data_IF_515248885851
#
_entry.id   IF_515248885851
#
_cell.length_a   1.000
_cell.length_b   1.000
_cell.length_c   1.000
_cell.angle_alpha   90.00
_cell.angle_beta   90.00
_cell.angle_gamma   90.00
#
_symmetry.space_group_name_H-M   'P 1'
#
loop_
_entity.id
_entity.type
_entity.pdbx_description
1 polymer ?
#
# COMPACT_ATOMS: atom_id res chain seq x y z
N UNK A 1 -11.26 31.99 13.90
CA UNK A 1 -10.88 30.09 13.76
C UNK A 1 -10.01 30.31 12.80
N UNK A 2 -8.91 29.75 13.13
CA UNK A 2 -7.74 29.43 11.93
C UNK A 2 -7.90 28.30 11.07
N UNK A 3 -8.31 27.89 10.09
CA UNK A 3 -8.68 26.99 9.25
C UNK A 3 -7.72 26.67 9.37
N UNK A 4 -6.90 25.28 9.99
CA UNK A 4 -6.11 24.54 10.63
C UNK A 4 -6.69 23.09 9.39
N UNK A 5 -5.50 22.81 8.52
CA UNK A 5 -5.54 21.76 7.69
C UNK A 5 -4.27 21.44 7.56
N UNK A 6 -4.23 19.84 8.50
CA UNK A 6 -2.94 18.85 8.73
C UNK A 6 -2.60 18.75 7.59
N UNK A 7 -1.42 18.16 7.18
CA UNK A 7 -0.88 17.43 6.27
C UNK A 7 -0.23 16.25 7.44
N UNK A 8 -0.85 14.94 6.95
CA UNK A 8 -0.40 13.50 7.46
C UNK A 8 0.83 12.90 6.73
N UNK A 9 1.62 12.64 7.44
CA UNK A 9 2.79 12.31 6.29
C UNK A 9 2.69 10.42 7.06
N UNK A 10 2.85 9.57 5.88
CA UNK A 10 2.74 8.38 6.31
C UNK A 10 4.07 7.18 6.08
N UNK A 11 4.50 6.55 6.53
CA UNK A 11 6.21 5.73 6.36
C UNK A 11 5.61 4.19 6.18
N UNK A 12 5.97 3.97 4.79
CA UNK A 12 5.52 2.75 4.00
C UNK A 12 6.74 1.50 3.65
N UNK A 13 6.66 0.28 3.87
CA UNK A 13 7.33 -0.64 2.67
C UNK A 13 6.68 -0.28 1.33
N UNK A 14 7.83 -0.32 -0.04
CA UNK A 14 7.42 0.17 -0.91
C UNK A 14 6.33 -1.14 -1.45
N UNK A 15 6.62 -2.05 -1.16
CA UNK A 15 6.47 -3.22 -1.65
C UNK A 15 5.07 -3.79 -1.51
N UNK A 16 5.21 -3.79 0.28
CA UNK A 16 3.59 -4.09 0.54
C UNK A 16 2.91 -3.45 1.28
N UNK A 17 3.09 -1.73 1.05
CA UNK A 17 2.26 -0.51 1.96
C UNK A 17 2.15 -0.87 2.72
N UNK A 18 3.16 -1.51 3.84
CA UNK A 18 2.90 -1.94 5.45
C UNK A 18 3.21 -0.55 6.20
N UNK A 19 2.41 -0.17 6.94
CA UNK A 19 2.89 0.76 8.00
C UNK A 19 4.31 0.54 8.71
N UNK A 20 5.54 1.50 8.29
CA UNK A 20 6.25 0.93 9.47
C UNK A 20 6.70 1.61 10.79
N UNK A 21 5.93 2.41 10.89
CA UNK A 21 6.35 3.71 11.96
C UNK A 21 4.78 4.60 11.97
N UNK A 22 3.90 4.63 12.92
CA UNK A 22 3.14 5.93 13.29
C UNK A 22 3.19 6.42 12.37
N UNK A 23 1.77 7.47 11.86
CA UNK A 23 1.81 8.36 10.71
C UNK A 23 2.44 9.83 11.79
N UNK A 24 3.10 10.71 11.15
CA UNK A 24 2.48 12.02 12.05
C UNK A 24 2.18 13.25 11.48
N UNK A 25 1.41 13.68 12.17
CA UNK A 25 0.83 14.99 12.02
C UNK A 25 1.73 16.34 11.93
N UNK A 26 1.30 17.30 11.13
CA UNK A 26 2.13 18.44 10.83
C UNK A 26 0.90 19.61 11.03
N UNK A 27 0.80 20.16 11.99
CA UNK A 27 -0.37 21.71 12.02
C UNK A 27 0.56 22.83 11.21
N UNK A 28 -0.30 23.59 10.70
CA UNK A 28 -0.18 25.15 10.08
C UNK A 28 -2.02 25.84 9.66
N UNK A 29 -1.42 27.08 9.26
CA UNK A 29 -2.31 27.49 9.00
C UNK A 29 -2.10 27.56 7.18
N UNK A 30 -3.10 27.78 6.77
CA UNK A 30 -3.28 27.73 4.93
C UNK A 30 -2.34 28.95 4.12
N UNK A 31 -1.32 28.45 3.49
CA UNK A 31 -0.15 29.13 2.93
C UNK A 31 0.75 29.20 3.64
N UNK A 32 0.78 28.32 5.00
CA UNK A 32 2.46 28.53 5.43
C UNK A 32 2.93 27.01 5.07
N UNK A 33 4.89 27.76 4.93
CA UNK A 33 5.15 26.14 4.79
C UNK A 33 5.11 25.69 5.67
N UNK A 34 5.31 23.89 5.21
CA UNK A 34 5.97 23.05 5.75
C UNK A 34 7.02 22.08 5.38
N UNK A 35 8.00 21.62 6.27
CA UNK A 35 8.90 20.86 5.93
C UNK A 35 9.04 19.62 6.03
N UNK A 36 9.20 18.37 5.80
CA UNK A 36 9.01 17.23 6.58
C UNK A 36 10.75 16.69 6.07
N UNK A 37 11.31 15.93 7.29
CA UNK A 37 12.60 15.91 7.61
C UNK A 37 12.30 13.90 7.37
N UNK A 38 12.74 12.92 6.44
CA UNK A 38 12.69 11.68 6.68
C UNK A 38 13.35 10.93 7.66
N UNK A 39 12.71 10.34 8.59
CA UNK A 39 13.23 9.14 9.43
C UNK A 39 14.33 8.50 9.50
N UNK A 40 14.98 7.91 10.39
CA UNK A 40 16.12 6.80 9.62
C UNK A 40 14.53 5.82 10.48
N UNK A 41 14.44 4.60 10.12
CA UNK A 41 13.95 3.08 10.38
C UNK A 41 14.92 2.10 10.13
N UNK A 42 15.02 1.69 11.06
CA UNK A 42 15.82 0.31 11.23
C UNK A 42 15.53 -0.48 10.11
N UNK A 43 16.62 -1.10 9.75
CA UNK A 43 16.72 -1.92 8.91
C UNK A 43 15.93 -1.40 7.53
N UNK A 44 15.72 -0.44 7.10
CA UNK A 44 15.28 0.21 5.89
C UNK A 44 15.96 1.40 5.20
N UNK A 45 15.73 1.78 4.27
CA UNK A 45 15.98 2.86 3.17
C UNK A 45 15.15 4.19 2.34
N UNK A 46 15.51 4.86 3.23
CA UNK A 46 14.61 5.82 2.20
C UNK A 46 14.77 5.56 0.49
N UNK A 47 13.61 5.55 -0.14
CA UNK A 47 13.30 5.82 -1.37
C UNK A 47 12.82 6.86 -2.52
N UNK A 48 11.65 6.98 -2.17
CA UNK A 48 10.88 7.64 -2.80
C UNK A 48 9.64 8.47 -2.01
N UNK A 49 8.83 9.49 -2.16
CA UNK A 49 7.42 9.89 -1.54
C UNK A 49 6.56 9.98 -2.39
N UNK A 50 5.36 10.01 -2.53
CA UNK A 50 4.50 10.87 -3.05
C UNK A 50 3.90 11.98 -2.78
N UNK A 51 4.26 13.14 -3.40
CA UNK A 51 4.00 14.57 -2.71
C UNK A 51 5.71 15.53 -2.29
N UNK A 52 5.03 16.33 -2.57
CA UNK A 52 6.69 17.23 -1.80
C UNK A 52 6.65 17.27 -0.66
N UNK A 53 8.14 17.16 -0.07
CA UNK A 53 8.96 16.86 1.20
C UNK A 53 8.88 18.58 1.38
N UNK A 54 9.01 19.90 1.04
CA UNK A 54 8.32 20.70 1.23
C UNK A 54 7.75 21.39 0.73
N UNK A 55 6.58 22.06 1.14
CA UNK A 55 5.48 22.82 0.23
C UNK A 55 4.63 23.65 1.10
N UNK A 56 3.55 24.11 0.98
CA UNK A 56 2.82 24.67 1.89
C UNK A 56 1.35 24.22 2.37
N UNK A 57 0.90 24.17 3.64
CA UNK A 57 -0.19 23.65 3.81
C UNK A 57 -1.71 24.30 3.45
N UNK A 58 -2.83 23.39 2.56
CA UNK A 58 -3.53 23.48 2.06
C UNK A 58 -4.88 24.01 2.71
N UNK A 59 -5.72 24.43 1.94
CA UNK A 59 -7.01 24.46 2.67
C UNK A 59 -7.99 23.41 2.83
N UNK A 60 -7.47 22.12 2.44
CA UNK A 60 -7.77 20.69 2.74
C UNK A 60 -6.80 19.97 3.45
N UNK A 61 -7.05 18.91 4.35
CA UNK A 61 -6.15 17.75 4.95
C UNK A 61 -5.12 17.26 3.71
N UNK A 62 -4.14 17.38 3.86
CA UNK A 62 -3.16 16.94 2.65
C UNK A 62 -2.78 15.49 3.73
N UNK A 63 -1.89 14.07 1.91
CA UNK A 63 -1.23 13.39 2.34
C UNK A 63 0.18 13.10 1.85
N UNK A 64 0.61 12.41 2.72
CA UNK A 64 2.46 12.71 2.14
C UNK A 64 3.15 11.04 2.85
N UNK A 65 3.07 10.36 1.46
CA UNK A 65 3.64 8.89 1.93
C UNK A 65 5.05 8.87 1.47
N UNK A 66 5.99 8.11 1.98
CA UNK A 66 7.12 8.38 2.41
C UNK A 66 7.73 6.75 2.55
N UNK A 67 8.30 6.75 1.08
CA UNK A 67 8.21 4.94 0.53
C UNK A 67 9.86 4.51 1.24
N UNK A 68 9.86 3.61 1.33
CA UNK A 68 11.31 2.68 2.22
C UNK A 68 11.18 1.58 1.62
N UNK A 69 12.53 0.81 1.49
CA UNK A 69 12.59 -0.20 0.91
C UNK A 69 13.64 -0.92 2.16
N UNK A 70 13.52 -2.33 2.29
CA UNK A 70 14.61 -3.23 3.01
C UNK A 70 16.20 -2.79 2.67
N UNK A 71 16.91 -2.75 3.76
CA UNK A 71 17.89 -2.76 3.78
C UNK A 71 18.87 -3.14 3.01
N UNK A 72 18.94 -4.60 2.48
CA UNK A 72 18.82 -5.74 2.20
C UNK A 72 19.02 -5.70 0.64
N UNK A 73 18.04 -4.95 0.09
CA UNK A 73 18.23 -4.45 -1.14
C UNK A 73 18.67 -3.37 -1.47
N UNK A 74 19.74 -3.49 -2.90
CA UNK A 74 20.35 -2.53 -3.13
C UNK A 74 19.96 -1.13 -3.52
N UNK A 75 18.61 -1.47 -3.97
CA UNK A 75 17.88 -0.65 -4.62
C UNK A 75 16.23 -1.27 -5.03
N UNK A 76 15.56 0.46 -4.87
CA UNK A 76 13.89 -0.15 -5.61
C UNK A 76 13.49 1.03 -6.22
N UNK A 77 12.81 1.24 -7.28
CA UNK A 77 12.07 1.93 -8.01
C UNK A 77 10.38 1.98 -8.31
N UNK A 78 9.46 2.39 -8.08
CA UNK A 78 8.32 2.54 -8.45
C UNK A 78 8.09 2.97 -9.80
N UNK A 79 7.65 2.05 -11.11
CA UNK A 79 7.73 2.09 -12.08
C UNK A 79 5.88 1.33 -12.76
N UNK A 80 5.69 2.12 -13.95
CA UNK A 80 4.19 1.66 -14.72
C UNK A 80 4.99 1.11 -15.97
N UNK A 81 5.52 -0.63 -15.40
CA UNK A 81 5.66 -1.49 -16.75
C UNK A 81 4.87 -2.67 -16.52
N UNK A 82 4.80 -3.02 -18.03
CA UNK A 82 4.81 -4.11 -18.49
C UNK A 82 5.11 -5.46 -18.67
N UNK A 83 5.03 -6.81 -18.61
CA UNK A 83 5.72 -7.77 -18.60
C UNK A 83 5.23 -8.75 -19.54
N UNK A 84 5.40 -8.78 -21.00
CA UNK A 84 5.36 -10.18 -22.02
C UNK A 84 6.30 -10.94 -21.19
N UNK A 85 5.30 -12.73 -21.25
CA UNK A 85 6.35 -13.47 -21.04
C UNK A 85 6.33 -14.55 -21.82
N UNK A 86 7.13 -14.65 -22.23
CA UNK A 86 7.94 -15.85 -23.34
C UNK A 86 8.09 -16.81 -23.21
N UNK A 87 8.48 -17.64 -21.80
CA UNK A 87 8.28 -18.98 -21.66
C UNK A 87 7.29 -18.58 -20.26
N UNK A 88 7.16 -20.39 -19.83
CA UNK A 88 6.78 -20.25 -18.47
C UNK A 88 8.02 -19.82 -17.43
N UNK A 89 7.21 -19.74 -16.37
CA UNK A 89 7.84 -19.06 -15.18
C UNK A 89 7.30 -19.30 -14.32
N UNK A 90 8.65 -19.03 -13.36
CA UNK A 90 8.15 -19.16 -11.76
C UNK A 90 8.10 -17.82 -10.98
N UNK A 91 7.13 -17.63 -10.38
CA UNK A 91 7.30 -16.35 -9.27
C UNK A 91 7.46 -16.77 -8.12
N UNK A 92 7.84 -15.90 -7.14
CA UNK A 92 8.37 -15.80 -6.09
C UNK A 92 7.70 -15.01 -4.95
N UNK A 93 7.60 -15.41 -3.60
CA UNK A 93 6.78 -14.68 -2.89
C UNK A 93 8.01 -13.55 -1.82
N UNK A 94 9.72 -13.54 -2.85
CA UNK A 94 9.90 -12.19 -2.71
C UNK A 94 10.74 -12.25 -3.53
N UNK A 95 11.96 -11.09 -3.79
CA UNK A 95 12.88 -10.56 -4.85
C UNK A 95 14.19 -11.76 -4.33
N UNK A 96 13.89 -13.21 -4.04
CA UNK A 96 15.20 -13.95 -3.40
C UNK A 96 14.70 -15.21 -4.27
N UNK A 97 15.95 -15.46 -4.97
CA UNK A 97 15.86 -17.16 -5.60
C UNK A 97 15.75 -18.21 -4.60
N UNK A 98 15.84 -17.86 -3.18
CA UNK A 98 15.23 -18.88 -1.96
C UNK A 98 14.02 -19.02 -1.39
N UNK A 99 13.11 -17.99 -2.14
CA UNK A 99 12.16 -17.86 -1.24
C UNK A 99 10.49 -18.77 -1.97
N UNK A 100 9.93 -19.04 -1.12
CA UNK A 100 9.10 -19.60 -2.00
C UNK A 100 8.02 -19.41 -3.13
N UNK A 101 7.83 -20.32 -4.26
CA UNK A 101 7.10 -20.45 -5.27
C UNK A 101 6.05 -19.65 -4.99
N UNK A 102 5.43 -18.74 -5.30
CA UNK A 102 3.91 -18.16 -4.93
C UNK A 102 3.27 -18.39 -6.25
N UNK A 103 3.78 -18.78 -7.53
CA UNK A 103 2.76 -18.58 -8.35
C UNK A 103 3.54 -19.49 -10.25
N UNK A 104 2.77 -20.17 -11.01
CA UNK A 104 3.31 -20.70 -12.03
C UNK A 104 2.64 -19.69 -13.28
N UNK A 105 3.66 -18.72 -14.39
CA UNK A 105 3.58 -17.85 -14.72
C UNK A 105 3.34 -18.71 -16.20
N UNK A 106 2.39 -18.24 -16.74
CA UNK A 106 2.61 -19.14 -18.10
C UNK A 106 2.76 -17.97 -19.46
N UNK A 107 3.57 -18.79 -20.40
CA UNK A 107 3.57 -18.46 -21.64
C UNK A 107 2.91 -17.56 -22.44
N UNK A 108 2.82 -16.34 -22.66
CA UNK A 108 2.18 -15.47 -23.58
C UNK A 108 1.25 -14.54 -22.64
N UNK A 109 1.51 -14.57 -21.46
CA UNK A 109 0.42 -14.11 -20.22
C UNK A 109 1.06 -12.42 -19.96
N UNK A 110 0.45 -11.59 -20.07
CA UNK A 110 0.71 -10.37 -19.92
C UNK A 110 0.31 -9.51 -18.15
N UNK A 111 1.78 -9.01 -17.62
CA UNK A 111 1.45 -8.55 -16.16
C UNK A 111 1.80 -7.35 -16.46
N UNK A 112 1.43 -6.89 -15.22
CA UNK A 112 1.44 -4.86 -14.94
C UNK A 112 2.41 -4.96 -13.54
N UNK A 113 3.79 -4.27 -14.09
CA UNK A 113 4.14 -4.30 -12.47
C UNK A 113 4.59 -2.99 -11.83
N UNK A 114 4.26 -2.47 -11.03
CA UNK A 114 4.43 -1.18 -10.37
C UNK A 114 6.17 -1.12 -9.82
N UNK A 115 6.96 -2.20 -9.50
CA UNK A 115 8.02 -2.05 -8.63
C UNK A 115 9.01 -2.77 -9.19
N UNK A 116 10.23 -2.05 -9.09
CA UNK A 116 11.39 -3.17 -9.91
C UNK A 116 12.46 -2.56 -8.63
N UNK A 117 13.04 -3.85 -8.10
CA UNK A 117 14.02 -3.82 -7.39
C UNK A 117 15.34 -4.75 -7.49
N UNK A 118 16.61 -4.03 -7.43
CA UNK A 118 18.05 -4.50 -7.76
C UNK A 118 18.53 -4.80 -6.11
N UNK A 119 18.39 -6.08 -6.25
CA UNK A 119 19.05 -7.05 -4.79
C UNK A 119 20.45 -6.85 -4.91
N UNK A 120 21.16 -7.38 -3.42
CA UNK A 120 22.77 -6.69 -2.96
C UNK A 120 23.52 -7.82 -4.07
N UNK A 121 22.95 -9.10 -4.82
CA UNK A 121 24.04 -9.54 -5.67
C UNK A 121 23.82 -9.13 -7.30
N UNK A 122 22.72 -7.77 -7.11
CA UNK A 122 23.09 -7.21 -8.99
C UNK A 122 21.47 -7.66 -9.65
N UNK A 123 21.09 -8.87 -8.86
CA UNK A 123 19.72 -9.06 -9.75
C UNK A 123 18.64 -8.14 -9.83
N UNK A 124 17.86 -8.25 -10.67
CA UNK A 124 16.86 -7.36 -10.97
C UNK A 124 15.56 -8.12 -10.95
N UNK A 125 14.56 -7.55 -10.34
CA UNK A 125 13.76 -8.43 -9.78
C UNK A 125 12.26 -7.34 -9.90
N UNK A 126 10.74 -7.59 -10.38
CA UNK A 126 9.38 -7.50 -10.50
C UNK A 126 8.66 -7.30 -10.38
N UNK A 127 8.14 -6.82 -9.57
CA UNK A 127 7.02 -7.00 -8.85
C UNK A 127 5.35 -7.04 -9.56
N UNK A 128 4.98 -8.58 -9.70
CA UNK A 128 3.51 -8.72 -10.59
C UNK A 128 2.62 -9.08 -9.68
N UNK A 129 2.30 -8.88 -8.15
CA UNK A 129 1.34 -8.97 -7.21
C UNK A 129 2.00 -8.89 -6.20
N UNK A 130 1.08 -8.62 -4.78
CA UNK A 130 1.57 -8.93 -3.91
C UNK A 130 2.01 -10.00 -3.61
N UNK A 131 3.28 -10.42 -2.44
CA UNK A 131 3.66 -11.17 -2.81
C UNK A 131 4.02 -12.06 -3.76
N UNK A 132 3.91 -11.51 -5.23
CA UNK A 132 4.17 -12.03 -6.27
C UNK A 132 6.13 -11.46 -7.44
N UNK A 133 6.59 -11.99 -7.62
CA UNK A 133 7.85 -11.61 -7.93
C UNK A 133 8.36 -12.68 -9.38
N UNK A 134 9.29 -11.78 -10.29
CA UNK A 134 9.71 -12.23 -11.45
C UNK A 134 10.85 -11.89 -11.32
N UNK A 135 12.09 -12.56 -11.14
CA UNK A 135 13.41 -12.36 -11.53
C UNK A 135 13.43 -12.29 -12.94
N UNK A 136 14.16 -11.31 -13.86
CA UNK A 136 14.78 -10.53 -15.01
C UNK A 136 15.31 -11.92 -15.35
N UNK A 137 14.58 -12.21 -16.80
CA UNK A 137 15.93 -13.39 -17.88
C UNK A 137 15.30 -13.05 -19.01
N UNK A 138 16.34 -11.58 -20.02
CA UNK A 138 15.75 -10.98 -20.97
C UNK A 138 15.71 -12.13 -22.24
N UNK A 139 16.00 -13.76 -21.72
CA UNK A 139 15.02 -14.47 -22.82
C UNK A 139 13.83 -15.01 -22.25
N UNK A 140 13.28 -14.72 -21.74
CA UNK A 140 11.73 -15.07 -20.71
C UNK A 140 10.99 -14.48 -20.69
N UNK A 141 11.33 -12.88 -20.79
CA UNK A 141 10.69 -12.01 -20.60
C UNK A 141 10.51 -10.55 -21.69
N UNK A 142 9.81 -10.37 -22.13
CA UNK A 142 9.78 -8.97 -22.41
C UNK A 142 9.03 -7.32 -21.71
N UNK A 143 10.12 -6.55 -21.37
CA UNK A 143 9.29 -5.11 -20.51
C UNK A 143 8.81 -3.92 -21.70
N UNK A 144 7.75 -3.27 -21.35
CA UNK A 144 7.07 -2.60 -22.25
C UNK A 144 6.95 -1.69 -21.33
N UNK A 145 6.93 0.03 -21.52
CA UNK A 145 6.05 1.12 -21.12
C UNK A 145 5.19 1.26 -21.41
N UNK A 146 4.64 0.58 -22.10
CA UNK A 146 3.51 0.85 -23.14
C UNK A 146 2.78 -0.22 -22.80
N UNK A 147 1.11 0.21 -22.17
CA UNK A 147 0.03 -1.53 -22.14
C UNK A 147 0.23 -1.86 -22.98
N UNK A 148 0.23 -3.36 -23.43
CA UNK A 148 -0.54 -4.29 -24.54
C UNK A 148 -1.68 -4.06 -24.93
N UNK A 149 -1.99 -4.29 -25.51
CA UNK A 149 -3.55 -4.46 -26.73
C UNK A 149 -3.68 -5.73 -26.13
N UNK A 150 -3.75 -6.55 -25.27
CA UNK A 150 -4.30 -6.96 -24.59
C UNK A 150 -5.44 -7.44 -23.78
N UNK A 151 -6.76 -8.19 -24.15
CA UNK A 151 -7.54 -7.92 -23.54
C UNK A 151 -7.47 -8.47 -21.91
N UNK A 152 -6.98 -9.06 -20.97
CA UNK A 152 -5.94 -9.29 -20.08
C UNK A 152 -4.72 -9.04 -19.99
N UNK A 153 -4.17 -7.52 -18.62
CA UNK A 153 -3.44 -7.82 -18.03
C UNK A 153 -3.64 -8.06 -16.93
N UNK A 154 -2.35 -9.31 -16.07
CA UNK A 154 -2.84 -9.79 -14.54
C UNK A 154 -1.79 -8.96 -13.85
N UNK A 155 -1.94 -8.64 -12.16
CA UNK A 155 -1.63 -8.18 -11.67
C UNK A 155 -2.37 -9.31 -10.19
N UNK A 156 -1.25 -10.30 -9.54
CA UNK A 156 -1.70 -11.03 -8.82
C UNK A 156 -1.39 -9.96 -6.74
N UNK A 157 -3.14 -9.20 -7.41
CA UNK A 157 -3.55 -8.88 -6.08
C UNK A 157 -3.41 -10.35 -4.87
N UNK A 158 -2.51 -10.11 -3.80
CA UNK A 158 -3.15 -10.83 -2.55
C UNK A 158 -4.45 -10.75 -2.18
N UNK A 159 -5.09 -11.48 -2.71
CA UNK A 159 -6.61 -11.99 -2.07
C UNK A 159 -6.21 -12.45 -0.77
N UNK A 160 -5.80 -11.64 0.21
CA UNK A 160 -6.34 -11.90 1.37
C UNK A 160 -7.86 -12.03 1.01
N UNK A 161 -8.06 -13.46 1.24
CA UNK A 161 -9.40 -14.24 0.92
C UNK A 161 -10.04 -13.27 1.79
N UNK A 162 -10.48 -11.94 1.35
CA UNK A 162 -11.48 -11.15 1.85
C UNK A 162 -12.26 -12.22 2.74
N UNK A 163 -12.44 -12.96 3.74
CA UNK A 163 -13.48 -13.70 3.94
C UNK A 163 -14.66 -12.51 4.32
N UNK A 164 -15.79 -12.90 3.39
CA UNK A 164 -16.41 -11.85 3.30
C UNK A 164 -17.50 -12.38 4.13
N UNK A 165 -17.00 -13.29 4.62
CA UNK A 165 -17.77 -13.61 6.40
C UNK A 165 -18.01 -12.67 7.09
N UNK A 166 -19.05 -12.23 8.04
CA UNK A 166 -18.77 -10.83 8.69
C UNK A 166 -18.33 -11.66 9.89
N UNK A 167 -17.13 -10.76 10.47
CA UNK A 167 -16.66 -11.00 11.64
C UNK A 167 -16.48 -10.22 12.75
N UNK A 168 -17.51 -9.08 12.58
CA UNK A 168 -17.46 -7.67 13.16
C UNK A 168 -18.88 -6.95 12.91
N UNK A 169 -18.88 -6.51 13.94
CA UNK A 169 -20.41 -5.59 14.21
C UNK A 169 -20.07 -3.95 14.03
N UNK A 170 -20.56 -2.96 13.86
CA UNK A 170 -20.64 -2.24 14.07
C UNK A 170 -21.39 -1.58 15.13
N UNK A 171 -20.22 -0.54 16.17
CA UNK A 171 -20.64 -0.37 17.21
C UNK A 171 -20.79 1.33 17.42
N UNK A 172 -21.72 2.16 17.23
CA UNK A 172 -22.12 3.48 17.07
C UNK A 172 -23.40 3.62 17.88
N UNK A 173 -23.51 5.51 17.11
CA UNK A 173 -24.90 5.54 17.68
C UNK A 173 -26.27 4.89 17.31
N UNK A 174 -27.08 4.56 18.16
CA UNK A 174 -28.24 4.08 17.67
C UNK A 174 -28.93 4.91 16.58
N UNK A 175 -29.29 4.09 15.74
CA UNK A 175 -29.82 4.45 14.26
C UNK A 175 -28.34 5.84 12.95
N UNK A 176 -27.43 5.92 13.73
CA UNK A 176 -26.63 6.51 13.29
C UNK A 176 -25.40 6.33 12.07
N UNK A 177 -24.87 6.71 11.26
CA UNK A 177 -23.81 5.85 10.74
C UNK A 177 -22.29 6.07 11.27
N UNK A 178 -21.23 5.67 11.21
CA UNK A 178 -20.00 6.34 11.57
C UNK A 178 -19.18 6.90 9.89
N UNK A 179 -18.05 7.24 9.64
CA UNK A 179 -17.29 7.49 8.37
C UNK A 179 -16.24 6.49 8.11
N UNK A 180 -16.05 6.22 6.98
CA UNK A 180 -14.77 5.00 6.74
C UNK A 180 -13.96 5.42 5.66
N UNK A 181 -12.62 5.56 5.98
CA UNK A 181 -12.10 6.40 5.15
C UNK A 181 -11.27 5.56 4.19
N UNK A 182 -10.74 6.15 3.51
CA UNK A 182 -9.49 5.70 2.38
C UNK A 182 -8.33 4.97 3.04
N UNK A 183 -7.74 5.76 3.77
CA UNK A 183 -6.71 5.41 5.08
C UNK A 183 -7.17 5.91 6.69
N UNK A 184 -6.07 4.94 7.34
CA UNK A 184 -5.94 5.39 8.97
C UNK A 184 -5.46 7.04 8.33
N UNK A 185 -6.45 7.87 9.49
CA UNK A 185 -6.07 9.05 9.27
C UNK A 185 -6.40 9.99 8.29
N UNK A 186 -6.74 9.49 7.06
CA UNK A 186 -7.29 9.78 5.51
C UNK A 186 -8.34 10.53 5.29
N UNK A 187 -9.26 10.57 4.60
CA UNK A 187 -10.22 11.59 3.87
C UNK A 187 -11.41 10.55 3.69
N UNK A 188 -12.57 10.89 4.30
CA UNK A 188 -13.32 10.01 4.42
C UNK A 188 -13.99 9.92 3.22
N UNK A 189 -14.27 8.26 3.06
CA UNK A 189 -15.02 7.43 1.34
C UNK A 189 -16.15 7.17 1.49
N UNK A 190 -16.66 7.11 2.52
CA UNK A 190 -18.03 6.54 2.78
C UNK A 190 -18.45 6.68 4.57
N UNK A 191 -19.59 5.46 4.70
CA UNK A 191 -20.37 5.61 6.14
C UNK A 191 -20.41 4.21 5.75
N UNK A 192 -20.46 3.32 7.64
CA UNK A 192 -21.26 1.92 7.93
C UNK A 192 -22.10 2.48 8.97
N UNK A 193 -23.72 1.89 9.19
CA UNK A 193 -24.67 2.00 10.04
C UNK A 193 -24.01 1.56 11.22
N UNK A 194 -24.48 1.81 12.47
CA UNK A 194 -25.07 1.37 13.79
C UNK A 194 -25.78 -0.11 13.33
N UNK A 195 -25.01 -1.64 13.88
CA UNK A 195 -25.08 -2.44 13.64
C UNK A 195 -25.07 -3.44 12.49
N UNK A 196 -24.37 -2.29 11.19
CA UNK A 196 -23.92 -3.15 10.09
C UNK A 196 -22.88 -4.61 10.70
N UNK A 197 -23.28 -5.61 9.90
CA UNK A 197 -22.43 -6.70 10.10
C UNK A 197 -21.31 -6.42 9.00
N UNK A 198 -20.32 -6.56 9.51
CA UNK A 198 -18.95 -6.43 8.51
C UNK A 198 -17.76 -7.25 8.18
N UNK A 199 -16.48 -7.42 7.37
CA UNK A 199 -16.09 -8.03 7.72
C UNK A 199 -14.57 -7.13 7.50
N UNK A 200 -13.68 -7.57 8.93
CA UNK A 200 -12.52 -6.70 8.60
C UNK A 200 -11.28 -7.43 8.13
N UNK A 201 -11.06 -7.47 7.14
CA UNK A 201 -9.58 -7.82 6.49
C UNK A 201 -8.41 -7.63 6.49
N UNK A 202 -7.80 -6.68 7.54
CA UNK A 202 -6.81 -6.07 7.98
C UNK A 202 -6.65 -5.31 8.64
N UNK A 203 -6.21 -5.18 10.03
CA UNK A 203 -5.68 -4.00 11.17
C UNK A 203 -4.41 -3.85 10.82
N UNK A 204 -4.39 -2.40 11.55
CA UNK A 204 -3.31 -1.54 11.59
C UNK A 204 -3.14 -0.99 13.36
N UNK A 205 -1.93 -1.35 14.12
CA UNK A 205 -1.24 -0.54 15.04
C UNK A 205 -0.73 0.23 15.25
N UNK A 206 -1.07 1.63 15.83
CA UNK A 206 -0.63 2.87 16.36
C UNK A 206 0.47 3.28 17.19
N UNK A 207 1.20 3.75 17.74
CA UNK A 207 1.96 3.69 19.14
C UNK A 207 0.69 4.71 19.68
N UNK A 208 0.17 5.04 19.57
CA UNK A 208 -0.74 5.82 20.75
C UNK A 208 -2.09 5.00 21.37
N UNK A 209 -1.73 3.63 20.56
CA UNK A 209 -2.14 2.37 20.73
C UNK A 209 -4.34 2.47 20.40
N UNK A 210 -4.12 3.20 19.09
CA UNK A 210 -5.29 3.07 18.37
C UNK A 210 -5.11 1.83 17.19
N UNK A 211 -6.02 1.53 17.03
CA UNK A 211 -6.07 0.55 16.05
C UNK A 211 -6.99 0.77 14.67
N UNK A 212 -6.78 0.76 13.72
CA UNK A 212 -7.85 0.57 12.67
C UNK A 212 -7.74 -0.60 12.05
N UNK A 213 -9.59 -0.65 11.18
CA UNK A 213 -9.74 -1.92 10.66
C UNK A 213 -10.11 -1.68 9.34
N UNK A 214 -9.36 -2.61 8.51
CA UNK A 214 -9.66 -1.98 6.93
C UNK A 214 -11.09 -3.37 6.97
N UNK A 215 -12.29 -2.24 6.57
CA UNK A 215 -13.28 -3.25 6.19
C UNK A 215 -13.91 -4.07 4.75
N UNK A 216 -13.66 -4.98 4.21
CA UNK A 216 -13.92 -5.56 2.94
C UNK A 216 -15.38 -4.74 2.44
N UNK A 217 -14.83 -3.74 1.03
CA UNK A 217 -15.63 -3.19 0.45
C UNK A 217 -15.72 -1.76 0.86
N UNK A 218 -15.63 -1.23 2.42
CA UNK A 218 -15.76 -0.16 3.12
C UNK A 218 -14.41 0.79 2.87
N UNK A 219 -13.73 1.07 3.06
CA UNK A 219 -12.50 1.40 3.77
C UNK A 219 -11.89 0.98 5.31
N UNK A 220 -11.21 1.97 5.86
CA UNK A 220 -10.78 1.84 7.08
C UNK A 220 -11.62 2.49 7.87
N UNK A 221 -11.84 2.08 9.21
CA UNK A 221 -12.18 2.50 10.49
C UNK A 221 -12.04 2.28 11.91
N UNK A 222 -12.61 3.55 12.80
CA UNK A 222 -11.44 3.19 14.17
C UNK A 222 -11.85 2.21 14.91
N UNK A 223 -11.06 1.19 15.12
CA UNK A 223 -11.57 -0.13 16.36
C UNK A 223 -12.25 0.41 17.29
N UNK A 224 -12.54 1.39 17.66
CA UNK A 224 -13.56 2.23 18.89
C UNK A 224 -14.94 1.52 18.36
N UNK A 225 -15.14 1.66 16.83
CA UNK A 225 -16.21 1.45 16.65
C UNK A 225 -17.10 0.26 16.08
N UNK A 226 -16.32 -0.76 16.49
CA UNK A 226 -16.27 -2.00 16.07
C UNK A 226 -16.08 -3.10 17.12
N UNK A 227 -16.87 -4.13 17.27
CA UNK A 227 -17.32 -5.10 18.09
C UNK A 227 -16.59 -6.52 17.25
N UNK A 228 -15.74 -7.02 17.65
CA UNK A 228 -15.61 -8.71 16.66
C UNK A 228 -16.29 -9.60 17.36
N UNK A 229 -16.61 -10.11 16.61
CA UNK A 229 -17.63 -11.51 17.08
C UNK A 229 -17.13 -13.10 17.18
#
# INVERSE_FOLDING_TARGET
MTNESPVWVYYEDIATQATLMSPTRLDGGVGEPYSVTIPEITNYTYVDASGDLNSIFGNLPQSLHLYFRPSNWRDAHRITMYIAVQADMLAYEAPDDQAAVSANIPVGSFWATPLRVITVNGQFWYQIGDHAWLRYEAHLMVLSDTAPNAENIHYIQAHAVANDQPNAIVNFLPNQATEVFAEPYGLPIGSVADGDFVAIINEQHHDNDIIWYELAHHGWINSLYINKL
#
